data_IF_462663539182
#
_entry.id   IF_462663539182
#
_cell.length_a   1.000
_cell.length_b   1.000
_cell.length_c   1.000
_cell.angle_alpha   90.00
_cell.angle_beta   90.00
_cell.angle_gamma   90.00
#
_symmetry.space_group_name_H-M   'P 1'
#
loop_
_entity.id
_entity.type
_entity.pdbx_description
1 polymer ?
#
# COMPACT_ATOMS: atom_id res chain seq x y z
N UNK A 1 -17.11 -25.49 5.40
CA UNK A 1 -16.07 -25.02 5.16
C UNK A 1 -15.70 -23.74 5.67
N UNK A 2 -14.80 -23.76 6.65
CA UNK A 2 -14.54 -22.35 7.46
C UNK A 2 -13.75 -21.71 6.38
N UNK A 3 -14.69 -20.04 5.98
CA UNK A 3 -13.30 -19.42 5.16
C UNK A 3 -12.09 -18.88 6.49
N UNK A 4 -11.14 -19.27 6.19
CA UNK A 4 -9.81 -18.58 7.22
C UNK A 4 -9.67 -17.16 6.30
N UNK A 5 -10.42 -16.21 7.09
CA UNK A 5 -9.22 -14.89 6.52
C UNK A 5 -7.64 -14.90 7.45
N UNK A 6 -7.14 -15.72 6.99
CA UNK A 6 -5.65 -15.73 7.30
C UNK A 6 -4.68 -14.51 6.52
N UNK A 7 -4.92 -13.63 6.38
CA UNK A 7 -3.56 -12.67 5.68
C UNK A 7 -3.54 -11.26 6.59
N UNK A 8 -2.28 -10.88 7.29
CA UNK A 8 -2.50 -9.39 7.63
C UNK A 8 -2.74 -8.53 6.84
N UNK A 9 -3.02 -7.47 6.28
CA UNK A 9 -2.81 -6.64 5.55
C UNK A 9 -1.15 -6.20 5.45
N UNK A 10 -0.37 -5.72 4.66
CA UNK A 10 1.11 -6.04 4.82
C UNK A 10 1.13 -4.34 4.86
N UNK A 11 0.81 -3.62 6.52
CA UNK A 11 0.83 -2.54 6.49
C UNK A 11 2.24 -1.71 6.69
N UNK A 12 3.01 -2.93 7.28
CA UNK A 12 4.63 -2.58 7.74
C UNK A 12 5.02 -2.50 6.71
N UNK A 13 5.77 -3.46 5.61
CA UNK A 13 6.50 -3.28 4.63
C UNK A 13 6.49 -1.80 3.79
N UNK A 14 5.05 -1.63 3.84
CA UNK A 14 4.38 -0.54 2.93
C UNK A 14 4.57 0.77 3.09
N UNK A 15 5.41 1.03 4.54
CA UNK A 15 6.03 2.23 5.01
C UNK A 15 7.23 2.60 4.30
N UNK A 16 7.90 1.61 3.94
CA UNK A 16 9.19 2.43 3.10
C UNK A 16 8.65 3.03 1.64
N UNK A 17 7.58 2.29 1.12
CA UNK A 17 6.95 3.23 0.03
C UNK A 17 6.45 4.43 -0.15
N UNK A 18 5.34 4.80 0.89
CA UNK A 18 4.64 5.51 1.43
C UNK A 18 4.36 5.73 3.05
N UNK A 19 5.42 6.41 3.46
CA UNK A 19 5.01 6.79 4.92
C UNK A 19 4.13 7.87 5.47
N UNK A 20 3.20 8.33 4.47
CA UNK A 20 1.65 9.09 4.20
C UNK A 20 1.05 8.55 4.71
N UNK A 21 1.24 7.29 3.94
CA UNK A 21 -0.58 6.09 3.58
C UNK A 21 -0.34 5.75 5.48
N UNK A 22 0.57 5.33 6.05
CA UNK A 22 0.63 5.19 7.42
C UNK A 22 0.65 5.85 8.50
N UNK A 23 1.36 6.95 8.33
CA UNK A 23 1.57 8.04 9.48
C UNK A 23 0.63 9.52 8.43
N UNK A 24 -0.25 9.97 9.30
CA UNK A 24 -0.73 11.09 8.61
C UNK A 24 0.17 12.16 8.92
N UNK A 25 0.70 12.16 10.23
CA UNK A 25 1.66 13.39 9.96
C UNK A 25 2.75 13.90 9.67
N UNK A 26 2.97 12.88 8.33
CA UNK A 26 3.87 13.06 7.68
C UNK A 26 3.20 13.97 6.45
N UNK A 27 2.08 14.61 6.27
CA UNK A 27 1.62 15.24 5.23
C UNK A 27 2.17 16.82 5.67
N UNK A 28 2.76 17.15 5.22
CA UNK A 28 3.19 18.82 4.67
C UNK A 28 4.71 18.65 5.02
N UNK A 29 5.49 18.03 5.72
CA UNK A 29 7.02 17.56 6.35
C UNK A 29 7.85 18.17 5.34
N UNK A 30 6.98 17.95 4.01
CA UNK A 30 7.86 18.00 2.34
C UNK A 30 7.62 19.27 1.66
N UNK A 31 8.18 20.17 1.21
CA UNK A 31 7.46 21.53 0.38
C UNK A 31 7.16 21.29 -1.16
N UNK A 32 6.29 20.07 -0.90
CA UNK A 32 5.92 19.07 -2.37
C UNK A 32 4.53 18.73 -1.89
N UNK A 33 3.91 18.64 -3.18
CA UNK A 33 2.90 18.24 -3.24
C UNK A 33 3.08 16.83 -4.23
N UNK A 34 3.59 15.54 -3.09
CA UNK A 34 3.54 14.31 -3.72
C UNK A 34 2.18 13.36 -3.77
N UNK A 35 2.07 12.70 -4.92
CA UNK A 35 1.27 11.87 -5.49
C UNK A 35 1.69 10.42 -5.91
N UNK A 36 1.23 9.59 -5.25
CA UNK A 36 1.99 8.28 -5.14
C UNK A 36 0.82 7.10 -5.23
N UNK A 37 0.98 6.28 -6.73
CA UNK A 37 0.20 5.27 -6.97
C UNK A 37 1.04 3.95 -6.75
N UNK A 38 0.58 3.21 -5.47
CA UNK A 38 1.14 1.71 -5.44
C UNK A 38 0.56 0.46 -5.98
N UNK A 39 0.94 -0.14 -6.47
CA UNK A 39 0.33 -1.47 -7.29
C UNK A 39 1.70 -2.79 -6.39
N UNK A 40 1.12 -3.67 -5.68
CA UNK A 40 2.19 -4.96 -5.19
C UNK A 40 1.55 -6.04 -5.47
N UNK A 41 2.18 -7.32 -5.59
CA UNK A 41 2.11 -8.31 -5.99
C UNK A 41 3.35 -9.13 -5.35
N UNK A 42 2.43 -9.64 -4.18
CA UNK A 42 3.20 -10.16 -2.94
C UNK A 42 4.24 -11.34 -3.34
N UNK A 43 3.76 -12.22 -4.32
CA UNK A 43 4.30 -13.69 -4.57
C UNK A 43 4.42 -13.69 -6.11
N UNK A 44 5.72 -13.55 -7.02
CA UNK A 44 5.56 -13.94 -8.38
C UNK A 44 5.35 -16.02 -8.82
N UNK A 45 4.46 -16.10 -9.38
CA UNK A 45 4.13 -17.41 -9.91
C UNK A 45 3.46 -18.53 -8.57
N UNK A 46 2.76 -17.83 -7.86
CA UNK A 46 1.92 -18.68 -6.46
C UNK A 46 0.54 -18.80 -7.34
N UNK A 47 0.42 -19.91 -7.80
CA UNK A 47 -0.46 -20.43 -8.57
C UNK A 47 -1.83 -21.15 -8.06
N UNK A 48 -2.23 -21.50 -8.04
CA UNK A 48 -3.26 -22.37 -7.86
C UNK A 48 -3.31 -23.91 -8.60
N UNK A 49 -4.47 -25.16 -8.61
CA UNK A 49 -4.27 -26.14 -9.12
C UNK A 49 -4.22 -26.34 -10.67
N UNK A 50 -5.32 -25.08 -10.34
CA UNK A 50 -5.49 -24.54 -11.66
C UNK A 50 -5.03 -23.53 -12.28
N UNK A 51 -3.91 -23.24 -12.04
CA UNK A 51 -2.87 -22.52 -12.51
C UNK A 51 -3.66 -20.70 -12.64
N UNK A 52 -4.55 -20.20 -11.67
CA UNK A 52 -4.79 -18.65 -11.27
C UNK A 52 -3.47 -18.29 -10.43
N UNK A 53 -3.44 -17.00 -10.46
CA UNK A 53 -2.38 -16.60 -9.79
C UNK A 53 -3.37 -15.79 -8.30
N UNK A 54 -3.14 -16.66 -7.14
CA UNK A 54 -3.38 -16.19 -5.63
C UNK A 54 -3.05 -15.97 -5.11
N UNK A 55 -1.93 -15.11 -5.43
CA UNK A 55 -1.07 -14.03 -4.91
C UNK A 55 -2.24 -13.15 -4.42
N UNK A 56 -1.12 -12.52 -2.96
CA UNK A 56 -2.02 -11.74 -2.62
C UNK A 56 -1.67 -9.86 -3.17
N UNK A 57 -2.53 -9.38 -3.66
CA UNK A 57 -2.50 -7.98 -4.71
C UNK A 57 -3.02 -6.85 -3.96
N UNK A 58 -2.22 -5.92 -3.24
CA UNK A 58 -2.43 -4.44 -2.92
C UNK A 58 -2.28 -3.41 -3.62
N UNK A 59 -3.29 -2.68 -4.01
CA UNK A 59 -3.28 -1.35 -4.66
C UNK A 59 -3.36 -0.03 -3.45
N UNK A 60 -2.56 1.00 -4.00
CA UNK A 60 -2.78 2.28 -2.80
C UNK A 60 -2.37 3.46 -3.61
N UNK A 61 -3.17 4.84 -3.35
CA UNK A 61 -3.88 5.81 -3.90
C UNK A 61 -3.54 7.01 -2.90
N UNK A 62 -2.42 8.12 -2.85
CA UNK A 62 -2.45 9.07 -1.73
C UNK A 62 -1.71 10.09 -2.22
N UNK A 63 -1.92 11.23 -1.57
CA UNK A 63 -1.27 13.02 -1.72
C UNK A 63 -1.51 13.67 -0.94
N UNK A 64 -0.75 14.21 -0.81
CA UNK A 64 -0.75 14.96 0.43
C UNK A 64 -0.12 16.52 -0.39
N UNK A 65 0.04 17.70 0.34
CA UNK A 65 0.59 19.20 -0.25
C UNK A 65 0.51 19.92 1.59
N UNK A 66 2.02 20.40 1.46
CA UNK A 66 1.73 21.59 2.74
C UNK A 66 0.90 22.80 2.87
N UNK A 67 0.25 22.83 3.08
CA UNK A 67 -0.65 24.52 3.48
C UNK A 67 0.66 25.13 3.50
N UNK A 68 0.33 26.51 2.52
CA UNK A 68 1.15 27.48 2.91
C UNK A 68 -0.03 28.27 4.15
N UNK A 69 1.10 28.91 5.00
CA UNK A 69 0.72 29.67 5.64
C UNK A 69 0.69 31.08 4.89
N UNK A 70 -0.36 32.00 4.90
CA UNK A 70 -0.71 33.04 4.02
C UNK A 70 -0.07 34.41 5.52
#
# INVERSE_FOLDING_TARGET
MLSLNAQQFPIYSQYVFNEYMINPATAGTIDKTPIRLTYRDQWSGFTNLQGDNVAPKTFAFSGHTPLSDQ
#
